data_IF_082100050269
#
_entry.id   IF_082100050269
#
_cell.length_a   1.000
_cell.length_b   1.000
_cell.length_c   1.000
_cell.angle_alpha   90.00
_cell.angle_beta   90.00
_cell.angle_gamma   90.00
#
_symmetry.space_group_name_H-M   'P 1'
#
loop_
_entity.id
_entity.type
_entity.pdbx_description
1 polymer ?
#
# COMPACT_ATOMS: atom_id res chain seq x y z
N UNK A 1 -36.22 -32.60 38.35
CA UNK A 1 -34.94 -33.59 38.83
C UNK A 1 -35.18 -34.02 37.42
N UNK A 2 -34.09 -33.35 36.49
CA UNK A 2 -33.43 -33.41 35.34
C UNK A 2 -31.84 -33.62 35.07
N UNK A 3 -30.83 -33.94 34.96
CA UNK A 3 -29.35 -33.46 35.04
C UNK A 3 -29.28 -33.29 33.32
N UNK A 4 -28.46 -32.31 33.29
CA UNK A 4 -28.53 -32.73 31.87
C UNK A 4 -26.82 -32.28 31.50
N UNK A 5 -26.49 -33.47 30.68
CA UNK A 5 -25.30 -33.65 30.53
C UNK A 5 -24.90 -32.29 29.95
N UNK A 6 -23.49 -32.01 30.31
CA UNK A 6 -22.80 -31.25 29.67
C UNK A 6 -21.53 -32.11 28.79
N UNK A 7 -21.88 -32.13 27.77
CA UNK A 7 -20.55 -32.63 26.88
C UNK A 7 -19.46 -31.74 26.49
N UNK A 8 -18.60 -31.27 26.52
CA UNK A 8 -17.26 -30.59 27.01
C UNK A 8 -16.45 -31.48 25.70
N UNK A 9 -17.11 -30.05 24.54
CA UNK A 9 -15.98 -30.34 22.92
C UNK A 9 -14.64 -30.02 23.34
N UNK A 10 -13.88 -30.80 23.44
CA UNK A 10 -12.04 -30.61 23.47
C UNK A 10 -12.03 -29.67 22.42
N UNK A 11 -11.36 -29.27 21.83
CA UNK A 11 -11.03 -28.32 21.02
C UNK A 11 -9.58 -28.79 20.78
N UNK A 12 -9.64 -29.29 19.64
CA UNK A 12 -7.65 -30.07 18.72
C UNK A 12 -7.02 -28.35 19.33
N UNK A 13 -5.32 -28.60 19.81
CA UNK A 13 -5.21 -27.36 19.91
C UNK A 13 -4.42 -27.18 18.17
N UNK A 14 -4.11 -25.93 17.40
CA UNK A 14 -3.39 -25.18 16.12
C UNK A 14 -2.40 -26.05 15.85
N UNK A 15 -1.72 -26.89 17.22
CA UNK A 15 -0.04 -27.69 17.08
C UNK A 15 -0.83 -29.47 16.64
N UNK A 16 -1.96 -29.61 16.58
CA UNK A 16 -2.22 -31.45 16.44
C UNK A 16 -2.80 -31.17 14.73
N UNK A 17 -3.48 -30.16 14.20
CA UNK A 17 -3.53 -29.45 12.66
C UNK A 17 -2.21 -29.90 11.91
N UNK A 18 -1.42 -29.97 12.50
CA UNK A 18 0.03 -29.69 11.73
C UNK A 18 0.60 -30.90 11.53
N UNK A 19 0.22 -31.96 12.29
CA UNK A 19 0.78 -33.18 12.53
C UNK A 19 0.04 -34.94 11.60
N UNK A 20 -1.16 -34.59 11.14
CA UNK A 20 -2.21 -35.29 10.67
C UNK A 20 -2.50 -35.88 9.09
N UNK A 21 -1.50 -35.08 8.53
CA UNK A 21 -0.80 -35.47 7.17
C UNK A 21 0.36 -36.34 6.85
N UNK A 22 0.15 -37.84 7.41
CA UNK A 22 1.30 -38.90 7.47
C UNK A 22 0.55 -40.10 6.88
N UNK A 23 0.63 -40.47 5.48
CA UNK A 23 0.81 -41.62 5.19
C UNK A 23 -0.42 -42.69 5.39
N UNK A 24 -1.59 -43.03 3.86
CA UNK A 24 -2.42 -44.24 4.49
C UNK A 24 -2.39 -44.65 2.86
N UNK A 25 -1.23 -45.12 2.30
CA UNK A 25 -1.28 -45.76 0.86
C UNK A 25 -3.00 -47.09 1.37
N UNK A 26 -3.36 -47.13 0.69
CA UNK A 26 -4.31 -48.02 0.16
C UNK A 26 -5.25 -48.37 -1.34
N UNK A 27 -4.25 -49.36 -1.82
CA UNK A 27 -5.13 -49.88 -3.35
C UNK A 27 -7.03 -50.16 -3.49
N UNK A 28 -7.27 -49.55 -3.91
CA UNK A 28 -8.52 -49.79 -4.31
C UNK A 28 -9.08 -49.36 -5.59
N UNK A 29 -9.77 -49.81 -6.49
CA UNK A 29 -10.27 -49.89 -7.42
C UNK A 29 -10.91 -48.91 -8.05
N UNK A 30 -10.82 -48.41 -9.73
CA UNK A 30 -11.83 -48.01 -10.40
C UNK A 30 -13.23 -47.62 -9.76
N UNK A 31 -13.28 -46.13 -10.73
CA UNK A 31 -14.16 -45.52 -11.10
C UNK A 31 -14.15 -44.58 -12.12
N UNK A 32 -14.64 -44.18 -13.41
CA UNK A 32 -14.06 -42.29 -13.95
C UNK A 32 -15.37 -41.92 -13.67
N UNK A 33 -14.53 -40.89 -12.54
CA UNK A 33 -15.12 -39.65 -12.55
C UNK A 33 -13.94 -38.90 -12.95
N UNK A 34 -13.31 -38.80 -14.06
CA UNK A 34 -12.68 -37.83 -14.60
C UNK A 34 -13.16 -36.57 -14.61
N UNK A 35 -12.91 -35.48 -14.02
CA UNK A 35 -12.84 -34.04 -14.59
C UNK A 35 -12.53 -32.84 -13.75
N UNK A 36 -12.16 -33.69 -12.30
CA UNK A 36 -12.15 -32.13 -11.43
C UNK A 36 -11.28 -32.29 -10.55
N UNK A 37 -9.97 -33.13 -10.36
CA UNK A 37 -8.80 -32.61 -9.89
C UNK A 37 -7.99 -32.58 -11.22
N UNK A 38 -7.79 -31.72 -12.19
CA UNK A 38 -6.59 -31.12 -12.40
C UNK A 38 -5.80 -30.35 -11.15
N UNK A 39 -4.80 -31.02 -10.61
CA UNK A 39 -4.02 -30.22 -9.91
C UNK A 39 -3.57 -29.40 -11.13
N UNK A 40 -3.05 -28.37 -10.09
CA UNK A 40 -2.90 -27.26 -10.82
C UNK A 40 -1.26 -27.84 -10.83
N UNK A 41 -0.66 -28.54 -11.42
CA UNK A 41 0.54 -28.18 -11.79
C UNK A 41 0.96 -26.71 -12.13
N UNK A 42 1.61 -26.20 -11.32
CA UNK A 42 2.25 -24.84 -11.60
C UNK A 42 3.28 -25.49 -13.14
N UNK A 43 2.14 -25.17 -14.19
CA UNK A 43 3.25 -25.46 -15.26
C UNK A 43 4.40 -24.11 -15.01
N UNK A 44 5.46 -24.30 -15.64
CA UNK A 44 6.67 -23.76 -14.97
C UNK A 44 6.59 -22.54 -14.74
N UNK A 45 6.63 -21.55 -13.89
CA UNK A 45 6.21 -20.25 -13.91
C UNK A 45 6.98 -19.22 -14.78
N UNK A 46 6.10 -18.40 -16.20
CA UNK A 46 6.54 -17.64 -16.62
C UNK A 46 7.43 -16.81 -15.60
N UNK A 47 8.31 -16.44 -15.63
CA UNK A 47 9.21 -15.98 -14.24
C UNK A 47 8.74 -14.47 -14.88
N UNK A 48 8.62 -13.67 -14.09
CA UNK A 48 8.07 -12.71 -14.41
C UNK A 48 9.05 -12.03 -14.90
N UNK A 49 9.13 -10.77 -16.05
CA UNK A 49 10.29 -10.38 -16.36
C UNK A 49 10.31 -8.77 -15.68
N UNK A 50 11.60 -8.08 -14.81
CA UNK A 50 11.77 -6.85 -15.28
C UNK A 50 13.09 -6.47 -15.78
N UNK A 51 13.27 -5.28 -16.01
CA UNK A 51 11.96 -4.44 -15.45
C UNK A 51 10.72 -4.23 -16.76
N UNK A 52 9.67 -3.91 -16.41
CA UNK A 52 8.45 -3.95 -17.19
C UNK A 52 8.70 -2.69 -18.01
N UNK A 53 8.17 -3.15 -19.39
CA UNK A 53 8.26 -1.75 -20.10
C UNK A 53 7.63 -0.77 -19.71
N UNK A 54 8.25 0.70 -19.90
CA UNK A 54 7.96 2.36 -19.15
C UNK A 54 8.00 3.05 -20.06
N UNK A 55 7.29 3.76 -20.34
CA UNK A 55 7.25 5.05 -21.22
C UNK A 55 7.27 6.20 -20.18
N UNK A 56 8.07 7.81 -20.57
CA UNK A 56 7.74 8.41 -19.77
C UNK A 56 6.73 8.88 -19.74
N UNK A 57 5.57 9.69 -18.56
CA UNK A 57 4.63 10.33 -18.32
C UNK A 57 4.94 11.57 -17.91
N UNK A 58 4.06 12.44 -17.86
CA UNK A 58 3.86 14.03 -17.47
C UNK A 58 3.30 14.21 -16.04
N UNK A 59 4.18 14.26 -15.38
CA UNK A 59 3.91 14.44 -13.76
C UNK A 59 2.61 15.40 -13.49
N UNK A 60 2.51 16.39 -14.39
CA UNK A 60 1.24 17.01 -13.74
C UNK A 60 0.34 16.33 -14.39
N UNK A 61 0.27 15.81 -15.25
CA UNK A 61 -1.22 14.79 -16.01
C UNK A 61 -1.44 13.83 -14.91
N UNK A 62 -0.26 13.19 -14.51
CA UNK A 62 -0.44 11.92 -13.57
C UNK A 62 -1.20 12.71 -12.28
N UNK A 63 -0.81 13.53 -12.14
CA UNK A 63 -1.38 14.18 -10.50
C UNK A 63 -2.66 14.71 -10.65
N UNK A 64 -3.52 15.05 -11.65
CA UNK A 64 -4.49 15.89 -12.03
C UNK A 64 -5.38 14.40 -12.13
N UNK A 65 -5.48 13.05 -13.05
CA UNK A 65 -6.04 12.09 -12.80
C UNK A 65 -6.10 11.19 -11.34
N UNK A 66 -4.98 10.91 -10.77
CA UNK A 66 -4.67 10.86 -8.86
C UNK A 66 -5.81 11.38 -8.47
N UNK A 67 -5.51 12.57 -8.21
CA UNK A 67 -6.54 13.66 -7.99
C UNK A 67 -8.04 13.17 -7.72
N UNK A 68 -8.33 12.96 -9.18
CA UNK A 68 -9.79 12.26 -10.36
C UNK A 68 -10.00 11.54 -9.34
N UNK A 69 -8.97 10.28 -9.66
CA UNK A 69 -9.60 8.97 -9.17
C UNK A 69 -9.94 8.82 -7.81
N UNK A 70 -8.93 9.56 -6.96
CA UNK A 70 -8.65 9.30 -5.83
C UNK A 70 -11.11 8.83 -4.95
N UNK A 71 -11.47 10.34 -5.60
CA UNK A 71 -13.09 10.05 -5.31
C UNK A 71 -13.62 8.87 -6.02
N UNK A 72 -13.00 8.20 -6.90
CA UNK A 72 -13.35 7.02 -7.73
C UNK A 72 -13.00 5.74 -6.45
N UNK A 73 -12.11 5.45 -6.30
CA UNK A 73 -10.93 4.13 -6.08
C UNK A 73 -10.13 4.43 -4.67
N UNK A 74 -9.98 5.96 -4.00
CA UNK A 74 -9.26 6.22 -2.97
C UNK A 74 -7.82 6.44 -3.65
N UNK A 75 -6.81 6.03 -2.18
CA UNK A 75 -5.53 6.32 -2.12
C UNK A 75 -4.58 5.48 -2.65
N UNK A 76 -4.54 4.69 -2.31
CA UNK A 76 -3.58 3.71 -3.06
C UNK A 76 -3.72 3.33 -4.63
N UNK A 77 -5.17 3.06 -4.77
CA UNK A 77 -5.70 2.55 -6.34
C UNK A 77 -5.57 3.80 -7.40
N UNK A 78 -5.98 4.91 -6.75
CA UNK A 78 -5.67 6.28 -7.38
C UNK A 78 -4.08 6.61 -7.59
N UNK A 79 -3.18 6.06 -7.06
CA UNK A 79 -1.62 6.15 -7.48
C UNK A 79 -1.31 5.16 -8.59
N UNK A 80 -2.29 3.86 -8.32
CA UNK A 80 -2.05 2.82 -8.91
C UNK A 80 -2.64 3.33 -10.40
N UNK A 81 -3.75 3.70 -10.42
CA UNK A 81 -5.03 3.75 -11.72
C UNK A 81 -4.37 5.12 -12.51
N UNK A 82 -4.18 6.06 -12.09
CA UNK A 82 -3.46 6.89 -12.60
C UNK A 82 -2.30 7.05 -13.39
N UNK A 83 -1.20 5.81 -12.62
CA UNK A 83 0.30 6.10 -13.63
C UNK A 83 -0.22 4.70 -14.77
N UNK A 84 -1.18 3.57 -14.46
CA UNK A 84 -1.91 2.24 -15.36
C UNK A 84 -2.16 2.57 -16.55
N UNK A 85 -3.20 3.42 -16.08
CA UNK A 85 -3.91 3.51 -17.23
C UNK A 85 -3.59 4.28 -18.61
N UNK A 86 -2.36 5.03 -18.36
CA UNK A 86 -1.52 5.87 -19.23
C UNK A 86 -0.60 5.21 -19.80
N UNK A 87 -0.12 4.11 -18.61
CA UNK A 87 0.71 3.12 -19.46
C UNK A 87 0.48 2.08 -20.03
N UNK A 88 -1.05 1.42 -20.09
CA UNK A 88 -2.25 0.67 -20.85
C UNK A 88 -2.05 1.56 -22.41
N UNK A 89 -2.70 2.72 -22.56
CA UNK A 89 -2.63 3.59 -23.79
C UNK A 89 -1.03 3.22 -24.47
N UNK A 90 0.14 3.40 -23.72
CA UNK A 90 1.36 3.98 -24.43
C UNK A 90 2.06 2.62 -24.16
N UNK A 91 1.76 1.90 -24.16
CA UNK A 91 2.77 0.28 -23.91
C UNK A 91 1.86 -0.54 -24.16
N UNK A 92 0.76 -1.06 -23.60
CA UNK A 92 0.13 -2.55 -23.33
C UNK A 92 0.43 -3.01 -22.28
N UNK A 93 0.64 -4.62 -22.31
CA UNK A 93 0.97 -5.76 -21.44
C UNK A 93 2.70 -5.08 -20.51
N UNK A 94 2.27 -5.50 -19.34
CA UNK A 94 1.63 -6.11 -18.73
C UNK A 94 0.23 -5.30 -17.75
N UNK A 95 0.38 -3.76 -18.34
CA UNK A 95 -0.83 -3.16 -17.78
C UNK A 95 -2.32 -3.22 -18.07
N UNK A 96 -2.29 -3.79 -19.13
CA UNK A 96 -3.59 -3.96 -19.84
C UNK A 96 -4.42 -5.10 -19.01
N UNK A 97 -3.58 -6.14 -18.72
CA UNK A 97 -4.31 -7.73 -17.73
C UNK A 97 -4.12 -7.51 -16.35
N UNK A 98 -3.03 -6.31 -15.56
CA UNK A 98 -3.38 -5.74 -14.53
C UNK A 98 -4.22 -5.53 -13.74
N UNK A 99 -5.26 -5.99 -12.85
CA UNK A 99 -6.38 -5.81 -12.07
C UNK A 99 -6.27 -4.56 -11.18
N UNK A 100 -6.47 -3.59 -11.68
CA UNK A 100 -6.40 -2.14 -10.97
C UNK A 100 -7.27 -2.14 -9.59
N UNK A 101 -8.11 -2.50 -9.71
CA UNK A 101 -9.51 -2.35 -8.96
C UNK A 101 -9.39 -3.31 -7.70
N UNK A 102 -8.35 -4.34 -7.88
CA UNK A 102 -8.06 -5.09 -6.73
C UNK A 102 -7.67 -4.49 -5.49
N UNK A 103 -7.05 -3.12 -5.60
CA UNK A 103 -5.95 -2.71 -4.93
C UNK A 103 -7.41 -1.37 -4.14
N UNK A 104 -8.57 -1.22 -4.39
CA UNK A 104 -9.30 -0.23 -3.74
C UNK A 104 -9.10 -0.47 -2.51
N UNK A 105 -8.81 -1.66 -1.78
CA UNK A 105 -9.08 -1.74 -0.25
C UNK A 105 -7.22 -0.79 0.41
N UNK A 106 -6.47 -0.13 -0.38
CA UNK A 106 -5.87 0.75 0.00
C UNK A 106 -5.95 2.28 0.08
N UNK A 107 -7.01 1.90 1.04
CA UNK A 107 -7.54 3.36 1.42
C UNK A 107 -8.45 3.23 3.21
N UNK A 108 -7.66 4.68 3.51
CA UNK A 108 -7.50 4.89 4.92
C UNK A 108 -6.26 4.39 5.94
N UNK A 109 -5.65 4.01 5.16
CA UNK A 109 -4.08 3.36 5.09
C UNK A 109 -4.60 1.78 4.28
N UNK A 110 -4.18 0.67 5.39
CA UNK A 110 -5.14 -0.92 4.33
C UNK A 110 -6.48 -0.67 5.27
N UNK A 111 -7.65 -0.98 4.11
CA UNK A 111 -8.97 -1.32 4.65
C UNK A 111 -9.63 -0.11 5.77
N UNK A 112 -8.73 0.65 5.88
CA UNK A 112 -9.12 1.69 6.81
C UNK A 112 -8.81 1.98 8.39
N UNK A 113 -7.61 0.75 8.49
CA UNK A 113 -6.89 0.95 10.01
C UNK A 113 -6.42 1.72 10.18
N UNK A 114 -6.30 2.93 9.80
CA UNK A 114 -5.21 3.89 9.72
C UNK A 114 -3.37 3.23 9.38
N UNK A 115 -3.20 2.77 9.00
CA UNK A 115 -1.35 2.14 8.88
C UNK A 115 -0.94 2.78 7.56
N UNK A 116 -0.14 2.59 7.14
CA UNK A 116 0.83 3.09 6.34
C UNK A 116 -0.48 3.97 5.43
N UNK A 117 -0.10 4.83 4.61
CA UNK A 117 -0.81 6.34 3.91
C UNK A 117 -0.78 5.27 2.82
N UNK A 118 -2.57 4.87 2.25
CA UNK A 118 -2.73 3.83 0.79
C UNK A 118 -2.01 4.83 -0.33
N UNK A 119 -1.77 5.78 -0.37
CA UNK A 119 -0.63 6.59 -1.52
C UNK A 119 0.47 5.89 -1.45
N UNK A 120 1.07 5.84 -0.65
CA UNK A 120 2.44 5.66 -0.16
C UNK A 120 2.68 3.92 -0.63
N UNK A 121 1.96 3.46 -0.52
CA UNK A 121 1.34 1.98 -0.77
C UNK A 121 1.08 2.00 -2.20
N UNK A 122 0.52 2.28 -2.26
CA UNK A 122 0.32 2.69 -3.95
C UNK A 122 1.44 2.77 -4.52
N UNK A 123 2.23 4.01 -4.35
CA UNK A 123 3.78 4.44 -5.06
C UNK A 123 4.36 3.08 -5.11
N UNK A 124 4.90 2.68 -3.69
CA UNK A 124 5.14 1.51 -3.58
C UNK A 124 5.14 0.30 -4.49
N UNK A 125 3.82 -0.50 -4.66
CA UNK A 125 3.84 -0.72 -5.33
C UNK A 125 3.77 -0.82 -7.12
N UNK A 126 3.75 0.53 -7.49
CA UNK A 126 3.90 0.46 -9.02
C UNK A 126 5.71 0.73 -9.08
N UNK A 127 6.26 1.35 -8.46
CA UNK A 127 7.42 1.11 -8.61
C UNK A 127 8.17 0.28 -8.33
N UNK A 128 7.82 -1.11 -7.82
CA UNK A 128 8.33 -2.56 -7.96
C UNK A 128 8.22 -2.97 -8.96
N UNK A 129 7.06 -2.57 -9.42
CA UNK A 129 6.14 -3.95 -10.26
C UNK A 129 6.69 -2.89 -12.06
N UNK A 130 7.18 -2.45 -12.06
CA UNK A 130 7.61 -0.93 -13.02
C UNK A 130 8.83 -1.56 -12.86
N UNK A 131 9.83 -1.63 -12.24
CA UNK A 131 11.75 -1.88 -11.78
C UNK A 131 11.85 -3.10 -11.67
N UNK A 132 11.16 -3.51 -10.90
CA UNK A 132 11.27 -4.78 -10.24
C UNK A 132 11.72 -4.98 -8.53
N UNK A 133 11.32 -6.14 -8.26
CA UNK A 133 11.53 -6.31 -6.99
C UNK A 133 13.00 -6.47 -6.21
N UNK A 134 13.77 -6.04 -5.45
CA UNK A 134 14.70 -6.18 -4.41
C UNK A 134 15.55 -7.37 -4.83
N UNK A 135 14.55 -8.94 -4.91
CA UNK A 135 15.33 -10.14 -4.99
C UNK A 135 15.80 -10.80 -6.05
N UNK A 136 15.66 -9.73 -7.11
CA UNK A 136 16.12 -9.97 -8.60
C UNK A 136 17.21 -8.73 -9.15
N UNK A 137 17.68 -8.48 -7.93
CA UNK A 137 18.69 -7.18 -8.45
C UNK A 137 18.35 -6.13 -8.87
N UNK A 138 17.28 -5.38 -8.46
CA UNK A 138 16.25 -4.46 -8.83
C UNK A 138 16.01 -3.40 -7.53
N UNK A 139 17.09 -2.86 -6.89
CA UNK A 139 17.45 -2.42 -5.94
C UNK A 139 16.55 -0.45 -5.34
N UNK A 140 16.58 -0.13 -7.47
CA UNK A 140 16.28 1.34 -7.47
C UNK A 140 14.41 1.36 -6.86
N UNK A 141 13.60 0.00 -7.26
CA UNK A 141 12.26 0.08 -7.07
C UNK A 141 12.03 0.60 -5.34
N UNK A 142 13.20 -0.23 -4.43
CA UNK A 142 12.93 -0.32 -3.32
C UNK A 142 13.05 1.18 -2.63
N UNK A 143 14.64 1.52 -3.59
CA UNK A 143 15.05 2.76 -2.99
C UNK A 143 14.09 3.89 -3.60
N UNK A 144 13.20 4.15 -4.63
CA UNK A 144 12.60 5.08 -4.72
C UNK A 144 11.21 5.12 -4.35
N UNK A 145 10.66 3.84 -3.54
CA UNK A 145 9.56 3.90 -2.76
C UNK A 145 10.37 4.12 -1.19
N UNK A 146 11.10 3.99 -0.75
CA UNK A 146 11.74 4.54 0.54
C UNK A 146 12.09 6.24 0.65
N UNK A 147 12.43 6.87 -0.86
CA UNK A 147 12.70 8.21 -1.11
C UNK A 147 11.10 9.01 -1.28
N UNK A 148 10.43 8.27 -1.34
CA UNK A 148 8.39 8.52 -1.51
C UNK A 148 8.37 8.54 -0.29
N UNK A 149 8.66 7.62 0.99
CA UNK A 149 7.87 7.64 2.23
C UNK A 149 8.93 8.55 2.89
N UNK A 150 9.89 8.80 2.92
CA UNK A 150 10.47 9.91 3.32
C UNK A 150 10.34 11.22 3.35
N UNK A 151 10.51 11.47 1.75
CA UNK A 151 9.73 12.98 1.66
C UNK A 151 8.34 13.17 1.96
N UNK A 152 7.40 12.04 1.46
CA UNK A 152 6.07 12.10 2.51
C UNK A 152 6.18 12.71 3.80
N UNK A 153 6.98 11.72 4.73
CA UNK A 153 7.36 11.98 5.88
C UNK A 153 7.25 14.08 6.00
N UNK A 154 8.22 14.35 5.68
CA UNK A 154 8.80 15.52 5.50
C UNK A 154 8.44 17.06 5.13
N UNK A 155 7.81 16.74 3.57
CA UNK A 155 6.79 17.71 2.79
C UNK A 155 5.64 18.26 3.77
N UNK A 156 5.14 19.56 3.23
CA UNK A 156 3.87 19.83 4.05
C UNK A 156 3.20 19.75 3.02
N UNK A 157 2.38 18.41 3.28
CA UNK A 157 1.02 18.29 2.94
C UNK A 157 -0.02 18.93 3.14
N UNK A 158 -0.85 18.54 1.67
CA UNK A 158 -0.59 18.16 -0.01
C UNK A 158 0.55 19.64 -0.86
N UNK A 159 1.36 19.27 -1.35
CA UNK A 159 2.26 19.77 -2.32
C UNK A 159 1.06 20.25 -3.61
N UNK A 160 0.93 19.19 -4.27
CA UNK A 160 -0.06 20.12 -5.28
C UNK A 160 -1.20 20.09 -5.04
N UNK A 161 -1.76 21.24 -6.05
CA UNK A 161 -2.92 22.03 -6.12
C UNK A 161 -3.32 21.22 -7.39
N UNK A 162 -4.71 21.03 -7.45
CA UNK A 162 -5.57 20.60 -8.88
C UNK A 162 -6.00 21.77 -9.93
N UNK A 163 -6.31 21.66 -10.73
CA UNK A 163 -7.21 22.72 -11.63
C UNK A 163 -7.64 23.27 -11.04
N UNK A 164 -8.89 22.01 -10.83
CA UNK A 164 -10.51 22.25 -10.31
C UNK A 164 -10.52 21.46 -9.22
N UNK A 165 -10.44 21.92 -8.03
CA UNK A 165 -10.46 21.38 -6.86
C UNK A 165 -12.11 21.84 -6.41
N UNK A 166 -12.50 20.51 -5.84
CA UNK A 166 -13.53 20.07 -4.84
C UNK A 166 -13.72 20.74 -4.24
N UNK A 167 -12.91 21.40 -3.16
CA UNK A 167 -12.80 22.71 -2.51
C UNK A 167 -11.71 23.72 -2.60
N UNK A 168 -12.74 24.67 -3.12
CA UNK A 168 -11.64 25.46 -3.60
C UNK A 168 -11.10 26.64 -2.54
N UNK A 169 -11.84 26.44 -0.97
CA UNK A 169 -11.43 26.86 0.10
C UNK A 169 -9.68 26.68 0.32
N UNK A 170 -8.82 27.36 1.08
CA UNK A 170 -7.85 26.87 1.48
C UNK A 170 -7.46 25.60 2.50
N UNK A 171 -7.03 24.71 2.26
CA UNK A 171 -6.63 23.93 2.57
C UNK A 171 -4.93 23.70 3.17
N UNK A 172 -5.12 23.75 4.40
CA UNK A 172 -3.75 24.26 5.37
C UNK A 172 -2.90 22.75 5.15
N UNK A 173 -1.39 23.22 4.73
CA UNK A 173 -0.43 22.15 4.99
C UNK A 173 -0.21 21.69 6.33
N UNK A 174 0.32 20.50 6.02
CA UNK A 174 0.75 20.30 7.55
C UNK A 174 2.25 19.17 7.44
N UNK A 175 2.93 18.88 8.40
CA UNK A 175 4.12 17.73 7.96
C UNK A 175 4.27 16.98 9.11
N UNK A 176 3.66 15.50 8.10
CA UNK A 176 3.51 14.41 8.92
C UNK A 176 4.21 13.96 9.75
N UNK A 177 5.54 13.90 9.43
CA UNK A 177 7.04 12.80 10.37
C UNK A 177 6.98 11.76 10.32
N UNK A 178 5.77 10.75 9.66
CA UNK A 178 5.41 9.67 9.62
C UNK A 178 4.39 9.10 8.28
N UNK A 179 4.74 7.92 7.79
CA UNK A 179 4.08 7.46 7.01
C UNK A 179 2.67 6.67 7.09
N UNK A 180 2.17 7.05 8.41
CA UNK A 180 0.85 6.27 9.09
C UNK A 180 0.06 6.89 8.40
N UNK A 181 -1.35 6.81 7.93
CA UNK A 181 -2.35 7.45 7.67
C UNK A 181 -3.09 8.51 8.84
N UNK A 182 -2.99 7.56 9.89
CA UNK A 182 -3.54 8.49 11.17
C UNK A 182 -3.02 9.44 11.41
N UNK A 183 -1.79 9.34 11.68
CA UNK A 183 -1.01 9.89 12.11
C UNK A 183 -1.01 11.71 10.85
N UNK A 184 -1.25 11.17 9.60
CA UNK A 184 -1.11 12.38 8.43
C UNK A 184 -2.40 13.10 8.71
N UNK A 185 -3.71 12.19 8.85
CA UNK A 185 -4.97 12.61 8.82
C UNK A 185 -5.24 13.56 10.00
N UNK A 186 -4.52 12.64 11.14
CA UNK A 186 -4.99 13.20 12.85
C UNK A 186 -4.17 14.70 12.95
N UNK A 187 -2.78 14.70 12.32
CA UNK A 187 -1.74 16.46 12.53
C UNK A 187 -3.21 17.48 11.23
N UNK A 188 -3.12 17.02 10.43
CA UNK A 188 -3.91 17.90 9.72
C UNK A 188 -5.27 18.04 10.38
N UNK A 189 -6.04 17.03 10.43
CA UNK A 189 -7.34 17.42 11.33
C UNK A 189 -7.24 18.41 12.78
N UNK A 190 -6.63 18.40 13.28
CA UNK A 190 -6.28 19.33 13.82
C UNK A 190 -5.86 20.64 13.93
N UNK A 191 -5.10 20.93 12.84
CA UNK A 191 -4.54 22.23 12.32
C UNK A 191 -6.15 22.58 11.41
N UNK A 192 -6.81 22.04 10.57
CA UNK A 192 -8.04 22.43 9.88
C UNK A 192 -8.89 22.34 11.01
N UNK A 193 -8.79 22.27 11.92
CA UNK A 193 -10.16 22.34 13.20
C UNK A 193 -11.09 21.45 12.26
N UNK A 194 -11.19 20.12 11.34
CA UNK A 194 -12.07 19.32 10.68
C UNK A 194 -11.88 17.94 10.92
N UNK A 195 -13.75 17.37 11.43
CA UNK A 195 -13.29 16.44 11.53
C UNK A 195 -13.34 15.50 10.39
N UNK A 196 -13.18 13.66 10.69
CA UNK A 196 -13.23 12.64 9.44
C UNK A 196 -13.65 13.12 8.44
N UNK A 197 -15.03 12.73 8.73
CA UNK A 197 -15.98 12.76 7.70
C UNK A 197 -16.09 13.87 6.63
N UNK A 198 -15.08 15.09 7.26
CA UNK A 198 -15.61 16.45 6.17
C UNK A 198 -15.24 16.39 4.66
N UNK A 199 -15.69 17.67 3.71
CA UNK A 199 -15.02 17.32 2.43
C UNK A 199 -14.02 17.71 2.58
N UNK A 200 -13.50 18.71 3.59
CA UNK A 200 -12.22 19.45 3.23
C UNK A 200 -11.04 18.11 3.69
N UNK A 201 -11.60 17.39 4.42
CA UNK A 201 -10.62 16.00 4.98
C UNK A 201 -10.06 15.66 3.40
N UNK A 202 -11.73 15.10 3.01
CA UNK A 202 -11.42 14.22 1.73
C UNK A 202 -10.49 14.90 0.49
N UNK A 203 -11.21 15.97 0.19
CA UNK A 203 -10.34 16.85 -0.41
C UNK A 203 -8.74 16.70 -0.38
N UNK A 204 -8.32 17.22 0.82
CA UNK A 204 -6.93 17.01 1.24
C UNK A 204 -6.07 15.68 0.82
N UNK A 205 -7.13 14.87 1.10
CA UNK A 205 -6.18 13.71 1.04
C UNK A 205 -6.72 13.02 -0.77
N UNK A 206 -7.32 13.77 -1.24
CA UNK A 206 -7.13 13.48 -2.70
C UNK A 206 -6.26 14.14 -3.47
N UNK A 207 -5.46 15.67 -2.42
CA UNK A 207 -4.18 16.24 -3.28
C UNK A 207 -3.30 15.39 -2.56
N UNK A 208 -3.43 14.74 -1.66
CA UNK A 208 -1.82 14.18 -0.98
C UNK A 208 -2.02 13.19 -2.23
N UNK A 209 -2.69 12.15 -2.28
CA UNK A 209 -2.54 11.12 -3.52
C UNK A 209 -1.69 11.31 -4.81
N UNK A 210 -2.70 12.99 -5.15
CA UNK A 210 -1.84 13.70 -6.13
C UNK A 210 -0.15 13.75 -6.16
N UNK A 211 -0.22 14.33 -5.07
CA UNK A 211 1.02 15.07 -4.62
C UNK A 211 1.99 13.81 -5.03
N UNK A 212 1.71 12.18 -4.04
CA UNK A 212 2.50 10.99 -4.42
C UNK A 212 2.82 10.72 -5.58
N UNK A 213 1.40 10.78 -6.55
CA UNK A 213 1.35 10.21 -7.88
C UNK A 213 2.53 11.24 -8.59
N UNK A 214 2.53 12.69 -8.35
CA UNK A 214 3.43 13.55 -9.44
C UNK A 214 4.64 13.09 -8.95
N UNK A 215 5.49 13.29 -7.43
CA UNK A 215 6.92 12.65 -7.00
C UNK A 215 7.05 11.59 -7.44
N UNK A 216 6.35 10.56 -7.66
CA UNK A 216 7.02 9.12 -8.25
C UNK A 216 6.46 9.19 -9.47
N UNK A 217 6.34 9.62 -10.19
CA UNK A 217 6.69 10.28 -12.08
C UNK A 217 7.82 10.47 -12.22
N UNK A 218 8.30 11.60 -10.87
CA UNK A 218 9.56 12.49 -11.45
C UNK A 218 10.87 11.15 -10.90
N UNK A 219 9.97 10.55 -10.09
CA UNK A 219 11.97 10.03 -10.07
C UNK A 219 11.57 8.10 -10.98
N UNK A 220 10.52 8.16 -11.35
CA UNK A 220 10.26 6.71 -12.37
C UNK A 220 10.92 7.71 -13.95
N UNK A 221 10.96 8.64 -14.04
CA UNK A 221 11.37 9.71 -15.34
C UNK A 221 12.94 9.52 -15.14
N UNK A 222 13.56 10.40 -13.92
CA UNK A 222 14.93 10.04 -13.40
C UNK A 222 15.38 8.23 -13.97
N UNK A 223 14.72 7.90 -13.13
CA UNK A 223 14.73 6.18 -13.62
C UNK A 223 15.36 5.91 -14.40
N UNK A 224 14.28 5.90 -15.69
CA UNK A 224 14.23 5.79 -17.34
C UNK A 224 15.32 6.26 -17.96
N UNK A 225 14.91 7.66 -17.54
CA UNK A 225 16.85 8.53 -17.94
C UNK A 225 17.94 7.97 -17.59
N UNK A 226 18.28 7.14 -16.66
CA UNK A 226 19.63 7.01 -15.80
C UNK A 226 19.81 8.09 -15.33
N UNK A 227 18.82 8.76 -14.78
CA UNK A 227 19.48 10.13 -13.66
C UNK A 227 18.97 9.68 -12.10
N UNK A 228 18.32 8.52 -11.83
CA UNK A 228 18.12 8.58 -10.73
C UNK A 228 18.66 8.22 -9.72
N UNK A 229 19.14 9.33 -8.79
CA UNK A 229 19.99 8.97 -7.71
C UNK A 229 19.03 8.73 -6.44
N UNK A 230 19.24 8.01 -5.52
CA UNK A 230 19.04 8.14 -4.21
C UNK A 230 18.73 8.73 -2.86
N UNK A 231 17.94 9.71 -2.37
CA UNK A 231 17.58 10.84 -2.12
C UNK A 231 17.48 10.41 -0.48
N UNK A 232 17.03 9.45 -0.22
CA UNK A 232 16.65 9.28 1.60
C UNK A 232 18.23 8.05 1.72
N UNK A 233 17.94 7.98 3.40
CA UNK A 233 18.45 6.72 3.87
C UNK A 233 17.52 6.10 4.41
N UNK A 234 17.45 4.70 3.36
CA UNK A 234 16.53 3.27 3.92
C UNK A 234 17.33 2.81 5.24
N UNK A 235 18.40 3.06 5.70
CA UNK A 235 19.17 2.41 6.83
C UNK A 235 18.58 2.32 7.92
N UNK A 236 17.86 1.71 8.88
CA UNK A 236 17.46 1.83 10.06
C UNK A 236 17.91 2.62 10.83
N UNK A 237 17.15 3.76 11.46
CA UNK A 237 18.26 5.19 11.70
C UNK A 237 17.67 5.36 13.41
N UNK A 238 16.74 4.32 13.57
CA UNK A 238 16.71 4.21 15.38
C UNK A 238 17.41 3.05 15.69
N UNK A 239 17.40 3.20 17.40
CA UNK A 239 17.69 1.99 18.64
C UNK A 239 16.81 0.62 18.29
N UNK A 240 15.33 0.53 17.34
CA UNK A 240 15.12 -0.52 17.08
C UNK A 240 14.72 -0.88 15.85
N UNK A 241 15.25 -0.32 15.00
CA UNK A 241 15.74 -0.48 13.55
C UNK A 241 14.31 -0.24 12.61
N UNK A 242 13.67 0.97 13.15
CA UNK A 242 12.59 1.45 12.03
C UNK A 242 13.39 3.22 11.66
N UNK A 243 12.99 3.35 10.39
CA UNK A 243 12.76 4.21 10.07
C UNK A 243 12.17 5.30 9.90
N UNK A 244 10.61 5.22 10.92
CA UNK A 244 9.66 5.90 10.67
C UNK A 244 9.16 6.43 12.00
N UNK A 245 8.69 7.24 11.87
CA UNK A 245 8.15 8.25 13.50
C UNK A 245 9.06 8.37 14.32
N UNK A 246 10.06 9.46 14.25
CA UNK A 246 10.96 9.28 15.26
C UNK A 246 10.72 9.91 16.64
N UNK A 247 9.36 10.12 17.18
CA UNK A 247 8.72 10.75 18.57
C UNK A 247 6.95 10.11 18.13
N UNK A 248 6.66 8.96 18.73
CA UNK A 248 5.68 8.12 19.33
C UNK A 248 4.87 9.48 20.09
N UNK A 249 5.72 10.21 21.31
CA UNK A 249 5.10 10.77 22.46
C UNK A 249 4.00 12.28 21.91
N UNK A 250 4.66 13.05 20.75
CA UNK A 250 4.09 13.66 20.35
C UNK A 250 2.69 13.88 20.12
N UNK A 251 2.15 12.92 19.87
CA UNK A 251 0.87 12.66 19.13
C UNK A 251 0.16 11.48 20.52
N UNK A 252 1.50 11.00 21.51
CA UNK A 252 0.81 10.30 22.64
C UNK A 252 1.12 11.01 24.09
N UNK A 253 0.67 11.99 24.14
CA UNK A 253 1.11 13.13 25.23
C UNK A 253 -0.10 12.47 26.68
N UNK A 254 1.17 11.94 27.48
CA UNK A 254 0.50 11.37 28.75
C UNK A 254 0.82 9.83 28.89
N UNK A 255 1.61 9.39 27.51
CA UNK A 255 2.22 8.13 27.75
C UNK A 255 1.41 7.16 26.58
N UNK A 256 2.35 6.39 25.88
CA UNK A 256 1.85 5.64 25.22
C UNK A 256 1.59 4.42 25.60
N UNK A 257 0.12 4.07 25.18
CA UNK A 257 -0.48 2.78 25.77
C UNK A 257 0.39 1.78 25.78
N UNK A 258 0.44 1.40 27.55
CA UNK A 258 1.39 0.28 27.80
C UNK A 258 0.53 -0.83 27.01
N UNK A 259 1.46 -1.73 26.40
CA UNK A 259 1.00 -2.96 25.80
C UNK A 259 0.56 -3.75 26.73
N UNK A 260 -0.81 -4.40 26.73
CA UNK A 260 -1.84 -4.98 27.31
C UNK A 260 -0.59 -6.21 27.99
N UNK A 261 -0.82 -6.44 28.95
CA UNK A 261 0.11 -7.40 30.08
C UNK A 261 -0.25 -9.07 29.69
N UNK A 262 0.54 -9.58 29.37
CA UNK A 262 -0.01 -10.69 29.04
C UNK A 262 -0.17 -11.78 30.53
N UNK A 263 -1.11 -11.71 31.02
CA UNK A 263 -1.57 -12.49 32.41
C UNK A 263 -0.98 -14.01 31.99
N UNK A 264 0.03 -14.09 32.48
CA UNK A 264 1.29 -15.40 32.62
C UNK A 264 0.08 -16.43 33.50
#
# INVERSE_FOLDING_TARGET
>A
MHPGNNETITGLSRRQWMLGTGVLATTAALAPLGGWLRSAQATGGTTEKWPWPYEKLDPTTTAELAYKEWYRVFCGCAVISSVFTQLREKVGEPYTSFPIDAFVFLEGGVAGWGTICGSNAGANIVSNLIIGPRIVGAEAGHQIGTDIMQWYCEAAMPVFKPKEPKIRDHIPQTISESPLCHVSVGKWMAVADKPLGSPERKDRCARVTASVAYHLVELLNAWKDGKYEEQGDWTPVSDHGINAQPNCMECHAGGTPKPPMVKS
#
